data_IF_776229665306
#
_entry.id   IF_776229665306
#
_cell.length_a   1.000
_cell.length_b   1.000
_cell.length_c   1.000
_cell.angle_alpha   90.00
_cell.angle_beta   90.00
_cell.angle_gamma   90.00
#
_symmetry.space_group_name_H-M   'P 1'
#
loop_
_entity.id
_entity.type
_entity.pdbx_description
1 polymer ?
#
# COMPACT_ATOMS: atom_id res chain seq x y z
N UNK A 1 -14.93 5.63 -5.27
CA UNK A 1 -14.68 6.89 -4.08
C UNK A 1 -15.04 6.26 -3.08
N UNK A 2 -13.75 6.38 -2.21
CA UNK A 2 -13.70 5.55 -0.58
C UNK A 2 -14.36 6.74 0.07
N UNK A 3 -15.74 6.63 0.65
CA UNK A 3 -15.98 8.13 1.12
C UNK A 3 -16.48 7.62 2.57
N UNK A 4 -15.71 6.59 3.27
CA UNK A 4 -16.41 5.74 4.80
C UNK A 4 -16.63 6.99 5.56
N UNK A 5 -15.76 8.20 5.79
CA UNK A 5 -16.53 9.40 6.75
C UNK A 5 -18.23 9.42 6.83
N UNK A 6 -18.13 9.86 4.86
CA UNK A 6 -19.33 10.42 4.93
C UNK A 6 -20.61 9.06 4.70
N UNK A 7 -20.04 8.16 4.13
CA UNK A 7 -21.08 7.16 4.37
C UNK A 7 -21.54 6.48 6.27
N UNK A 8 -20.30 6.81 7.38
CA UNK A 8 -20.12 6.47 8.61
C UNK A 8 -21.48 7.66 9.63
N UNK A 9 -21.73 9.37 8.49
CA UNK A 9 -21.66 9.99 8.93
C UNK A 9 -23.69 9.95 8.25
N UNK A 10 -24.27 9.34 7.02
CA UNK A 10 -25.43 9.22 6.65
C UNK A 10 -25.97 7.77 7.32
N UNK A 11 -25.34 6.98 7.62
CA UNK A 11 -25.63 5.80 8.28
C UNK A 11 -25.80 5.94 9.71
N UNK A 12 -25.20 6.89 10.50
CA UNK A 12 -25.76 7.24 11.72
C UNK A 12 -26.55 8.63 11.86
N UNK A 13 -26.90 9.23 10.61
CA UNK A 13 -28.12 10.14 10.68
C UNK A 13 -29.28 9.26 10.83
N UNK A 14 -28.98 7.60 9.72
CA UNK A 14 -30.63 7.48 8.94
C UNK A 14 -30.77 6.23 10.48
N UNK A 15 -29.63 6.26 11.47
CA UNK A 15 -29.97 5.11 12.81
C UNK A 15 -30.90 6.69 13.85
N UNK A 16 -30.34 7.49 13.37
CA UNK A 16 -31.14 8.70 14.44
C UNK A 16 -32.57 8.64 13.73
N UNK A 17 -32.97 8.50 12.53
CA UNK A 17 -34.18 8.63 12.31
C UNK A 17 -35.25 7.36 12.40
N UNK A 18 -34.48 6.23 12.23
CA UNK A 18 -35.05 5.13 12.41
C UNK A 18 -34.24 3.80 13.25
N UNK A 19 -34.12 3.66 14.25
CA UNK A 19 -33.42 2.93 15.44
C UNK A 19 -34.02 1.49 14.71
N UNK A 20 -34.52 0.65 14.00
CA UNK A 20 -34.93 -0.64 13.34
C UNK A 20 -34.48 -0.65 12.02
N UNK A 21 -33.91 0.36 11.24
CA UNK A 21 -33.33 0.15 10.14
C UNK A 21 -31.84 -0.49 10.32
N UNK A 22 -32.21 -1.61 10.09
CA UNK A 22 -30.96 -2.31 10.02
C UNK A 22 -30.13 -2.48 8.94
N UNK A 23 -30.43 -1.85 7.85
CA UNK A 23 -29.57 -1.62 7.02
C UNK A 23 -28.38 -0.54 7.09
N UNK A 24 -29.10 0.30 8.21
CA UNK A 24 -28.35 1.17 8.98
C UNK A 24 -27.26 1.23 10.01
N UNK A 25 -27.35 0.10 10.94
CA UNK A 25 -25.98 -0.53 11.20
C UNK A 25 -25.14 -1.67 10.62
N UNK A 26 -25.54 -1.96 9.34
CA UNK A 26 -24.98 -3.08 8.52
C UNK A 26 -23.99 -2.01 7.80
N UNK A 27 -24.53 -1.01 7.10
CA UNK A 27 -23.85 0.33 6.72
C UNK A 27 -22.49 0.92 7.36
N UNK A 28 -23.17 1.23 8.57
CA UNK A 28 -21.99 1.84 9.75
C UNK A 28 -20.96 1.12 10.04
N UNK A 29 -21.39 -0.02 10.35
CA UNK A 29 -20.31 -1.24 10.79
C UNK A 29 -19.48 -1.42 9.59
N UNK A 30 -19.79 -1.48 8.27
CA UNK A 30 -19.04 -1.71 7.24
C UNK A 30 -18.23 -0.71 6.95
N UNK A 31 -18.48 1.29 7.24
CA UNK A 31 -17.54 2.08 7.25
C UNK A 31 -16.70 1.73 8.31
N UNK A 32 -17.06 1.89 9.52
CA UNK A 32 -16.24 1.84 10.79
C UNK A 32 -15.42 0.11 10.81
N UNK A 33 -16.01 -1.07 9.56
CA UNK A 33 -14.80 -1.75 9.37
C UNK A 33 -13.86 -1.37 8.60
N UNK A 34 -13.93 -0.47 7.60
CA UNK A 34 -13.06 -0.05 6.35
C UNK A 34 -11.99 1.33 7.27
N UNK A 35 -12.61 1.65 8.24
CA UNK A 35 -12.19 3.15 9.18
C UNK A 35 -10.73 2.30 10.53
N UNK A 36 -10.77 1.18 10.39
CA UNK A 36 -10.67 0.18 11.05
C UNK A 36 -10.66 0.00 12.67
N UNK A 37 -11.67 0.47 12.92
CA UNK A 37 -12.95 0.92 14.09
C UNK A 37 -13.25 -0.38 14.16
N UNK A 38 -12.46 -1.45 14.18
CA UNK A 38 -13.05 -2.90 14.09
C UNK A 38 -14.07 -3.30 15.44
N UNK A 39 -13.62 -2.78 16.91
CA UNK A 39 -14.82 -2.61 17.54
C UNK A 39 -15.93 -2.42 17.56
N UNK A 40 -16.15 -1.01 17.56
CA UNK A 40 -17.05 -0.14 16.74
C UNK A 40 -18.06 -1.04 15.72
N UNK A 41 -17.14 -1.48 14.66
CA UNK A 41 -18.28 -2.09 13.44
C UNK A 41 -18.74 -3.55 14.31
N UNK A 42 -18.05 -4.56 15.09
CA UNK A 42 -18.39 -5.37 15.78
C UNK A 42 -19.60 -5.49 16.78
N UNK A 43 -19.88 -4.55 17.27
CA UNK A 43 -20.92 -4.11 18.18
C UNK A 43 -22.12 -4.17 16.93
N UNK A 44 -22.10 -3.50 15.80
CA UNK A 44 -22.97 -3.15 15.05
C UNK A 44 -23.36 -4.08 14.30
N UNK A 45 -22.30 -5.08 13.55
CA UNK A 45 -22.35 -6.60 13.03
C UNK A 45 -23.15 -7.62 13.87
N UNK A 46 -23.27 -7.63 15.32
CA UNK A 46 -23.97 -7.86 16.80
C UNK A 46 -25.12 -7.81 16.76
N UNK A 47 -25.56 -6.26 16.03
CA UNK A 47 -27.18 -6.40 16.51
C UNK A 47 -27.54 -6.39 14.97
N UNK A 48 -27.04 -6.57 13.85
CA UNK A 48 -27.73 -6.64 12.53
C UNK A 48 -27.90 -8.16 12.36
N UNK A 49 -26.77 -8.90 13.29
CA UNK A 49 -26.61 -10.79 13.37
C UNK A 49 -27.71 -11.11 14.14
N UNK A 50 -28.42 -10.71 15.49
CA UNK A 50 -29.36 -10.74 16.30
C UNK A 50 -30.89 -10.45 15.32
N UNK A 51 -30.90 -9.19 14.86
CA UNK A 51 -31.99 -9.11 14.09
C UNK A 51 -32.67 -9.30 12.57
N UNK A 52 -30.99 -10.52 11.81
CA UNK A 52 -31.20 -11.42 10.64
C UNK A 52 -30.31 -12.65 11.20
N UNK A 53 -31.01 -13.34 11.68
CA UNK A 53 -29.77 -14.81 11.91
C UNK A 53 -29.73 -15.51 10.74
N UNK A 54 -30.56 -15.88 10.00
CA UNK A 54 -30.59 -16.58 8.53
C UNK A 54 -29.86 -15.99 7.59
N UNK A 55 -29.46 -14.41 7.71
CA UNK A 55 -28.78 -13.68 6.92
C UNK A 55 -27.29 -14.14 6.56
N UNK A 56 -27.03 -14.88 6.05
CA UNK A 56 -25.97 -15.53 5.62
C UNK A 56 -24.62 -14.97 5.62
N UNK A 57 -24.33 -13.79 4.96
CA UNK A 57 -23.23 -12.62 4.75
C UNK A 57 -23.65 -11.80 6.25
N UNK A 58 -24.25 -10.99 7.00
CA UNK A 58 -24.28 -10.67 8.13
C UNK A 58 -23.64 -11.70 9.22
N UNK A 59 -23.94 -13.11 9.24
CA UNK A 59 -22.93 -14.18 9.81
C UNK A 59 -21.52 -13.62 9.48
N UNK A 60 -21.45 -14.17 8.36
CA UNK A 60 -19.75 -14.24 7.93
C UNK A 60 -19.03 -13.38 8.46
N UNK A 61 -19.82 -11.80 8.25
CA UNK A 61 -19.12 -10.24 8.62
C UNK A 61 -18.83 -10.18 9.94
N UNK A 62 -19.91 -10.97 10.81
CA UNK A 62 -19.76 -10.50 12.07
C UNK A 62 -18.30 -11.88 12.33
N UNK A 63 -18.54 -13.12 11.98
CA UNK A 63 -17.54 -13.52 12.84
C UNK A 63 -16.10 -13.75 11.68
N UNK A 64 -15.82 -12.51 10.71
CA UNK A 64 -15.05 -12.13 10.04
C UNK A 64 -13.91 -10.84 11.03
N UNK A 65 -15.08 -9.97 11.14
CA UNK A 65 -14.83 -8.99 11.88
C UNK A 65 -14.29 -9.12 13.88
N UNK A 66 -14.83 -10.18 14.13
CA UNK A 66 -15.08 -11.00 15.24
C UNK A 66 -13.40 -11.37 15.63
N UNK A 67 -13.20 -12.44 14.40
CA UNK A 67 -11.51 -12.88 14.45
C UNK A 67 -10.47 -11.63 14.60
N UNK A 68 -10.84 -10.77 13.79
CA UNK A 68 -9.82 -9.48 13.29
C UNK A 68 -9.21 -8.41 14.96
N UNK A 69 -10.99 -8.67 15.51
CA UNK A 69 -10.64 -7.36 17.30
C UNK A 69 -9.96 -8.84 17.91
N UNK A 70 -10.07 -10.40 17.61
CA UNK A 70 -9.40 -11.02 18.93
C UNK A 70 -7.75 -10.92 18.20
N UNK A 71 -8.09 -10.93 17.02
CA UNK A 71 -5.92 -11.16 17.05
C UNK A 71 -5.94 -9.83 16.91
N UNK A 72 -6.50 -8.69 16.51
CA UNK A 72 -6.12 -7.01 17.25
C UNK A 72 -5.40 -6.81 18.57
N UNK A 73 -6.56 -7.79 19.84
CA UNK A 73 -6.03 -8.03 21.03
C UNK A 73 -5.09 -8.86 21.33
N UNK A 74 -4.92 -9.81 20.78
CA UNK A 74 -4.17 -11.10 20.97
C UNK A 74 -2.75 -10.14 20.26
N UNK A 75 -2.13 -9.60 19.58
CA UNK A 75 -1.39 -9.09 19.56
C UNK A 75 -1.01 -7.38 19.71
N UNK A 76 -1.72 -6.96 20.68
CA UNK A 76 -1.72 -5.55 21.20
C UNK A 76 -1.42 -6.59 22.63
N UNK A 77 -1.72 -7.86 23.17
CA UNK A 77 -1.18 -8.10 24.38
C UNK A 77 0.55 -8.49 24.73
N UNK A 78 0.34 -8.98 23.02
CA UNK A 78 1.91 -9.63 23.11
C UNK A 78 3.15 -8.18 22.80
N UNK A 79 2.50 -7.16 21.93
CA UNK A 79 3.31 -5.89 21.69
C UNK A 79 4.22 -5.36 23.11
N UNK A 80 3.76 -5.99 24.64
CA UNK A 80 4.90 -5.62 25.24
C UNK A 80 6.06 -5.76 25.59
N UNK A 81 6.51 -7.22 24.98
CA UNK A 81 7.66 -7.88 25.58
C UNK A 81 8.50 -8.32 24.59
N UNK A 82 8.77 -7.55 23.30
CA UNK A 82 10.16 -8.09 22.49
C UNK A 82 10.30 -6.68 21.29
N UNK A 83 11.81 -6.71 21.43
CA UNK A 83 12.24 -5.89 20.64
C UNK A 83 12.24 -6.68 19.39
N UNK A 84 11.55 -6.71 18.21
CA UNK A 84 10.70 -7.23 16.84
C UNK A 84 11.93 -7.43 16.14
N UNK A 85 12.10 -8.87 16.31
CA UNK A 85 13.04 -9.53 15.41
C UNK A 85 12.32 -9.28 14.28
N UNK A 86 13.44 -8.62 13.39
CA UNK A 86 12.81 -8.69 11.77
C UNK A 86 12.53 -9.80 11.28
N UNK A 87 11.59 -9.94 10.59
CA UNK A 87 11.20 -11.27 9.97
C UNK A 87 12.37 -11.50 8.92
N UNK A 88 13.05 -10.43 8.34
CA UNK A 88 14.01 -10.67 7.33
C UNK A 88 15.00 -11.69 7.80
N UNK A 89 15.71 -11.81 9.24
CA UNK A 89 16.52 -12.08 10.01
C UNK A 89 15.83 -13.34 10.43
N UNK A 90 15.40 -13.90 10.23
CA UNK A 90 14.51 -15.83 10.42
C UNK A 90 14.49 -16.22 8.83
N UNK A 91 14.94 -15.89 7.55
CA UNK A 91 14.83 -15.97 6.52
C UNK A 91 16.04 -16.78 5.71
N UNK A 92 16.30 -17.99 5.53
CA UNK A 92 17.90 -18.51 5.05
C UNK A 92 17.67 -18.61 3.92
N UNK A 93 18.03 -18.05 2.57
CA UNK A 93 17.76 -18.46 1.65
C UNK A 93 18.57 -19.64 0.90
N UNK A 94 19.48 -20.39 2.15
CA UNK A 94 20.52 -20.55 1.52
C UNK A 94 19.68 -22.72 1.28
N UNK A 95 18.68 -22.46 2.50
CA UNK A 95 18.13 -23.73 2.77
C UNK A 95 16.82 -24.13 1.77
N UNK A 96 16.94 -22.70 1.23
CA UNK A 96 15.51 -22.99 -0.28
C UNK A 96 16.04 -23.42 -1.33
N UNK A 97 15.64 -25.02 -1.21
CA UNK A 97 15.95 -25.94 -2.87
C UNK A 97 14.85 -25.38 -3.24
N UNK A 98 15.26 -25.06 -4.95
CA UNK A 98 14.30 -25.00 -6.05
C UNK A 98 14.44 -26.16 -6.56
N UNK A 99 13.33 -26.76 -7.54
CA UNK A 99 12.82 -27.95 -7.36
C UNK A 99 13.67 -28.14 -9.45
N UNK A 100 14.19 -29.28 -9.67
CA UNK A 100 14.30 -29.31 -10.80
C UNK A 100 13.43 -28.59 -11.97
N UNK A 101 12.69 -29.43 -11.67
CA UNK A 101 10.82 -29.00 -12.54
C UNK A 101 10.63 -27.40 -13.15
N UNK A 102 11.27 -26.46 -11.66
CA UNK A 102 10.69 -25.15 -11.95
C UNK A 102 11.48 -24.82 -13.13
N UNK A 103 11.07 -23.98 -14.39
CA UNK A 103 10.93 -23.69 -15.11
C UNK A 103 10.91 -22.14 -15.26
N UNK A 104 10.35 -21.65 -14.52
CA UNK A 104 10.01 -20.09 -14.40
C UNK A 104 11.58 -19.60 -14.19
N UNK A 105 11.95 -18.28 -13.54
CA UNK A 105 12.72 -17.07 -14.19
C UNK A 105 13.62 -17.33 -12.58
N UNK A 106 15.28 -17.52 -13.09
CA UNK A 106 15.95 -17.82 -12.08
C UNK A 106 16.99 -16.73 -11.69
N UNK A 107 16.80 -16.06 -10.29
CA UNK A 107 17.74 -15.19 -10.23
C UNK A 107 19.02 -15.94 -9.13
N UNK A 108 20.37 -16.30 -10.23
CA UNK A 108 21.57 -16.95 -9.81
C UNK A 108 22.59 -15.75 -9.23
N UNK A 109 23.85 -15.96 -7.90
CA UNK A 109 24.41 -15.20 -7.61
C UNK A 109 24.83 -13.56 -8.16
N UNK A 110 24.82 -12.73 -7.52
CA UNK A 110 24.97 -11.56 -7.73
C UNK A 110 24.18 -10.61 -8.10
N UNK A 111 24.28 -9.57 -9.01
CA UNK A 111 22.81 -8.35 -9.33
C UNK A 111 22.09 -9.04 -9.96
N UNK A 112 20.75 -8.23 -10.24
CA UNK A 112 19.61 -8.74 -10.70
C UNK A 112 19.91 -8.68 -12.38
N UNK A 113 19.73 -9.25 -13.17
CA UNK A 113 20.07 -9.11 -14.88
C UNK A 113 18.93 -8.41 -15.32
N UNK A 114 19.02 -7.83 -16.45
CA UNK A 114 17.55 -7.14 -16.80
C UNK A 114 16.07 -8.60 -17.47
N UNK A 115 17.71 -9.67 -17.85
CA UNK A 115 16.88 -10.74 -18.59
C UNK A 115 15.74 -11.06 -17.59
N UNK A 116 16.60 -11.24 -16.15
CA UNK A 116 15.46 -12.10 -15.08
C UNK A 116 13.96 -11.11 -15.12
N UNK A 117 13.97 -9.76 -15.36
CA UNK A 117 13.47 -9.33 -14.98
C UNK A 117 12.08 -9.22 -16.45
N UNK A 118 12.75 -9.20 -17.40
CA UNK A 118 11.98 -9.57 -18.41
C UNK A 118 11.17 -10.93 -18.72
N UNK A 119 12.03 -11.90 -17.76
CA UNK A 119 11.42 -13.28 -17.51
C UNK A 119 10.17 -12.95 -16.83
N UNK A 120 10.53 -12.47 -15.43
CA UNK A 120 9.27 -12.43 -14.48
C UNK A 120 8.27 -11.74 -15.31
N UNK A 121 8.22 -10.60 -16.14
CA UNK A 121 6.72 -10.14 -16.59
C UNK A 121 6.32 -11.15 -17.35
N UNK A 122 6.72 -12.06 -17.85
CA UNK A 122 6.09 -13.08 -18.79
C UNK A 122 5.66 -14.33 -18.33
N UNK A 123 6.68 -14.43 -17.03
CA UNK A 123 6.11 -15.86 -16.52
C UNK A 123 4.82 -15.12 -15.61
N UNK A 124 4.55 -13.88 -15.10
CA UNK A 124 3.71 -13.75 -14.36
C UNK A 124 2.08 -13.81 -15.53
N UNK A 125 2.52 -12.72 -16.64
CA UNK A 125 1.69 -12.56 -17.42
C UNK A 125 0.74 -13.90 -17.94
N UNK A 126 1.08 -15.31 -17.87
CA UNK A 126 0.93 -16.68 -18.10
C UNK A 126 0.13 -16.97 -16.74
N UNK A 127 0.49 -16.16 -15.80
CA UNK A 127 -0.49 -16.44 -14.43
C UNK A 127 0.38 -17.71 -13.74
N UNK A 128 1.35 -17.63 -14.00
CA UNK A 128 2.92 -18.62 -13.38
C UNK A 128 3.30 -17.61 -12.12
N UNK A 129 3.13 -18.65 -11.20
CA UNK A 129 3.94 -17.83 -9.56
C UNK A 129 4.98 -17.92 -9.43
N UNK A 130 6.03 -16.86 -9.24
CA UNK A 130 7.29 -17.10 -9.03
C UNK A 130 7.98 -18.12 -7.58
N UNK A 131 8.77 -18.63 -7.76
CA UNK A 131 9.09 -19.32 -6.78
C UNK A 131 9.53 -18.97 -5.49
N UNK A 132 9.35 -18.88 -4.34
CA UNK A 132 9.92 -18.40 -2.93
C UNK A 132 10.61 -17.83 -2.88
N UNK A 133 12.07 -19.15 -3.15
CA UNK A 133 13.10 -18.36 -2.95
C UNK A 133 13.90 -16.88 -3.92
N UNK A 134 13.58 -16.75 -5.28
CA UNK A 134 13.44 -15.39 -5.22
C UNK A 134 12.54 -14.33 -5.26
N UNK A 135 10.92 -14.76 -4.80
CA UNK A 135 10.58 -13.62 -4.00
C UNK A 135 11.22 -13.31 -3.03
N UNK A 136 11.84 -13.65 -1.83
CA UNK A 136 12.02 -13.70 -0.76
C UNK A 136 13.52 -13.00 -1.21
N UNK A 137 14.23 -13.36 -2.35
CA UNK A 137 15.41 -12.70 -2.64
C UNK A 137 15.14 -10.90 -3.40
N UNK A 138 14.18 -11.03 -3.57
CA UNK A 138 13.34 -9.24 -4.24
C UNK A 138 12.93 -8.60 -3.18
N UNK A 139 12.31 -9.57 -2.14
CA UNK A 139 11.96 -8.52 -0.70
C UNK A 139 12.98 -8.08 0.18
N UNK A 140 14.08 -9.35 0.10
CA UNK A 140 15.27 -8.91 0.98
C UNK A 140 16.10 -7.49 0.28
N UNK A 141 16.31 -7.50 -0.56
CA UNK A 141 17.06 -6.76 -1.48
C UNK A 141 16.55 -5.47 -1.64
N UNK A 142 15.20 -5.13 -1.54
CA UNK A 142 14.12 -4.10 -1.62
C UNK A 142 14.19 -3.41 -0.19
N UNK A 143 13.96 -4.22 0.82
CA UNK A 143 14.17 -4.21 1.67
C UNK A 143 15.42 -3.24 2.63
N UNK A 144 16.56 -4.12 1.90
CA UNK A 144 18.20 -3.36 2.26
C UNK A 144 18.36 -1.72 1.64
N UNK A 145 17.72 -1.33 0.51
CA UNK A 145 17.67 -0.39 -0.40
C UNK A 145 16.48 0.70 0.44
N UNK A 146 15.36 0.11 0.53
CA UNK A 146 14.57 1.29 1.32
C UNK A 146 15.05 1.29 3.35
N UNK A 147 15.82 0.78 3.77
CA UNK A 147 15.68 1.31 5.03
C UNK A 147 16.61 2.13 4.82
N UNK A 148 18.01 2.68 4.10
CA UNK A 148 18.67 3.78 4.13
C UNK A 148 18.61 4.69 3.30
N UNK A 149 17.07 4.76 2.66
CA UNK A 149 16.18 5.61 2.04
C UNK A 149 16.02 6.67 3.22
N UNK A 150 16.04 8.22 3.09
CA UNK A 150 15.02 9.00 3.74
C UNK A 150 13.57 8.88 3.62
N UNK A 151 13.00 9.43 4.27
CA UNK A 151 11.31 9.12 3.99
C UNK A 151 10.73 10.37 3.64
N UNK A 152 11.43 11.33 2.73
CA UNK A 152 11.52 11.89 1.45
C UNK A 152 12.62 11.95 0.61
N UNK A 153 12.23 11.48 -0.82
CA UNK A 153 13.63 10.91 -1.47
C UNK A 153 13.56 12.24 -2.46
N UNK A 154 14.96 13.32 -2.39
CA UNK A 154 15.05 13.95 -3.33
C UNK A 154 15.92 13.11 -4.48
N UNK A 155 14.88 13.85 -6.08
CA UNK A 155 15.08 13.05 -7.61
C UNK A 155 15.94 14.21 -8.10
N UNK A 156 16.92 13.91 -8.62
CA UNK A 156 17.54 14.59 -9.77
C UNK A 156 17.53 14.09 -10.91
N UNK A 157 16.43 14.47 -11.82
CA UNK A 157 16.23 14.06 -13.14
C UNK A 157 17.18 14.36 -13.73
N UNK A 158 17.97 13.34 -14.37
CA UNK A 158 19.55 13.73 -15.43
C UNK A 158 18.91 14.52 -16.78
N UNK A 159 20.22 15.27 -16.88
CA UNK A 159 20.35 15.83 -18.15
C UNK A 159 20.09 15.08 -19.56
N UNK A 160 20.30 13.73 -19.46
CA UNK A 160 20.08 12.92 -20.39
C UNK A 160 19.00 12.29 -20.32
N UNK A 161 17.98 12.57 -19.22
CA UNK A 161 16.81 11.80 -19.31
C UNK A 161 15.92 12.66 -19.99
N UNK A 162 15.18 12.43 -21.07
CA UNK A 162 14.68 13.58 -22.16
C UNK A 162 13.13 13.66 -20.68
N UNK A 163 12.52 12.47 -20.26
CA UNK A 163 11.31 12.60 -19.14
C UNK A 163 11.58 12.14 -18.37
N UNK A 164 10.48 11.66 -17.41
CA UNK A 164 10.16 11.20 -16.03
C UNK A 164 9.33 10.94 -15.54
N UNK A 165 8.49 9.83 -15.53
CA UNK A 165 7.24 9.40 -15.64
C UNK A 165 6.68 9.10 -13.83
N UNK A 166 5.92 10.10 -14.05
CA UNK A 166 4.68 9.80 -12.53
C UNK A 166 4.19 8.60 -13.15
N UNK A 167 3.44 7.45 -12.43
CA UNK A 167 2.70 6.80 -12.03
C UNK A 167 1.63 6.68 -10.74
N UNK A 168 0.60 7.23 -11.21
CA UNK A 168 -0.84 6.82 -9.81
C UNK A 168 -0.85 5.49 -9.21
N UNK A 169 -1.87 5.20 -8.63
CA UNK A 169 -2.57 3.63 -8.26
C UNK A 169 -2.78 2.69 -9.54
N UNK A 170 -2.13 1.81 -8.89
CA UNK A 170 -2.22 0.64 -9.35
C UNK A 170 -3.27 -0.92 -9.43
N UNK A 171 -3.51 -0.86 -7.84
CA UNK A 171 -4.30 -1.52 -7.55
C UNK A 171 -4.38 -2.73 -7.75
N UNK A 172 -3.44 -3.85 -7.93
CA UNK A 172 -3.27 -5.23 -8.45
C UNK A 172 -3.61 -5.54 -9.99
N UNK A 173 -3.57 -4.33 -10.94
CA UNK A 173 -4.18 -4.40 -12.49
C UNK A 173 -2.80 -4.63 -13.29
N UNK A 174 -2.04 -5.78 -12.95
CA UNK A 174 -1.00 -6.08 -13.41
C UNK A 174 -1.24 -6.00 -14.95
N UNK A 175 -2.26 -6.46 -15.41
CA UNK A 175 -2.05 -6.44 -17.07
C UNK A 175 -2.06 -4.84 -17.93
N UNK A 176 -2.95 -3.97 -16.62
CA UNK A 176 -2.54 -2.64 -16.90
C UNK A 176 -0.99 -2.00 -16.94
N UNK A 177 -0.55 -3.04 -15.63
CA UNK A 177 0.84 -2.23 -15.68
C UNK A 177 1.57 -3.00 -16.67
N UNK A 178 1.34 -4.03 -17.10
CA UNK A 178 1.96 -4.41 -18.11
C UNK A 178 1.69 -2.97 -19.25
N UNK A 179 0.63 -2.93 -19.73
CA UNK A 179 0.11 -1.74 -20.71
C UNK A 179 1.49 -0.14 -20.27
N UNK A 180 0.83 0.02 -19.38
CA UNK A 180 2.00 1.15 -19.34
C UNK A 180 3.43 0.95 -19.84
N UNK A 181 4.07 0.32 -19.65
CA UNK A 181 5.31 -0.07 -20.29
C UNK A 181 5.19 -0.47 -21.69
N UNK A 182 4.28 -1.43 -22.39
CA UNK A 182 4.46 -0.84 -23.21
C UNK A 182 4.10 -0.07 -24.42
N UNK A 183 3.28 1.35 -23.27
CA UNK A 183 3.50 2.44 -24.07
C UNK A 183 4.55 3.23 -24.28
N UNK A 184 5.13 2.95 -22.51
CA UNK A 184 5.84 4.42 -22.34
C UNK A 184 7.42 3.63 -22.37
N UNK A 185 7.58 2.18 -22.36
CA UNK A 185 8.67 1.63 -22.01
C UNK A 185 8.82 1.12 -21.18
N UNK A 186 9.71 0.06 -20.65
CA UNK A 186 10.22 -0.51 -19.62
C UNK A 186 10.82 0.11 -18.68
N UNK A 187 11.21 0.28 -17.60
CA UNK A 187 12.05 1.14 -16.65
C UNK A 187 13.65 0.96 -17.09
N UNK A 188 14.08 1.79 -17.05
CA UNK A 188 15.69 2.15 -17.45
C UNK A 188 16.73 3.09 -16.68
N UNK A 189 17.59 3.28 -16.68
CA UNK A 189 18.82 4.26 -16.27
C UNK A 189 18.14 5.61 -17.42
N UNK A 190 17.47 5.10 -18.37
CA UNK A 190 16.98 6.53 -19.63
C UNK A 190 15.79 6.75 -19.11
N UNK A 191 15.02 5.90 -18.47
CA UNK A 191 13.71 6.02 -18.45
C UNK A 191 13.03 5.74 -17.01
N UNK A 192 13.16 6.66 -16.45
CA UNK A 192 13.00 6.30 -14.69
C UNK A 192 11.58 6.21 -14.86
N UNK A 193 11.12 6.06 -13.65
CA UNK A 193 9.76 5.80 -12.82
C UNK A 193 9.40 6.37 -12.00
N UNK A 194 8.37 6.57 -11.45
CA UNK A 194 8.31 7.06 -10.16
C UNK A 194 6.45 6.38 -9.68
N UNK A 195 6.11 5.00 -9.01
CA UNK A 195 5.22 4.60 -8.76
C UNK A 195 4.63 5.51 -7.54
N UNK A 196 3.49 6.18 -7.51
CA UNK A 196 3.23 6.97 -6.42
C UNK A 196 2.31 6.53 -5.30
N UNK A 197 2.33 5.06 -4.60
CA UNK A 197 1.39 4.40 -3.82
C UNK A 197 0.77 3.21 -4.15
N UNK A 198 -0.21 2.33 -3.17
CA UNK A 198 -1.56 1.79 -3.52
C UNK A 198 -1.13 1.01 -5.22
N UNK A 199 -0.34 0.07 -4.36
CA UNK A 199 0.09 -0.58 -5.66
C UNK A 199 -0.58 -1.91 -5.71
N UNK A 200 -1.20 -2.46 -4.72
CA UNK A 200 -2.19 -3.71 -4.35
C UNK A 200 -3.31 -3.69 -3.70
N UNK A 201 -4.19 -4.10 -3.25
CA UNK A 201 -5.79 -4.34 -2.46
C UNK A 201 -6.54 -4.14 -4.13
N UNK A 202 -7.59 -4.35 -4.12
CA UNK A 202 -8.95 -4.15 -4.95
C UNK A 202 -8.66 -5.38 -5.95
N UNK A 203 -7.86 -5.43 -6.37
CA UNK A 203 -7.51 -6.46 -7.65
C UNK A 203 -6.49 -7.21 -7.24
N UNK A 204 -7.19 -8.34 -8.04
CA UNK A 204 -6.41 -9.93 -7.92
C UNK A 204 -4.74 -10.34 -8.40
N UNK A 205 -4.38 -9.33 -8.73
CA UNK A 205 -2.87 -9.81 -9.18
C UNK A 205 -1.77 -8.75 -8.86
N UNK A 206 -2.38 -8.53 -7.27
CA UNK A 206 -1.39 -7.94 -6.06
C UNK A 206 -0.18 -8.14 -6.33
N UNK A 207 0.15 -9.59 -6.32
CA UNK A 207 1.55 -10.22 -5.97
C UNK A 207 2.04 -10.31 -7.40
N UNK A 208 1.48 -10.32 -8.47
CA UNK A 208 2.40 -9.86 -9.76
C UNK A 208 2.77 -8.34 -9.72
N UNK A 209 1.78 -7.76 -9.57
CA UNK A 209 2.61 -6.45 -9.52
C UNK A 209 3.28 -5.97 -8.79
N UNK A 210 3.25 -5.91 -7.50
CA UNK A 210 4.18 -6.21 -6.43
C UNK A 210 5.77 -6.12 -6.67
N UNK A 211 5.66 -7.52 -6.47
CA UNK A 211 6.75 -8.14 -7.17
C UNK A 211 7.73 -7.23 -8.28
N UNK A 212 6.48 -7.29 -9.28
CA UNK A 212 7.37 -6.86 -10.81
C UNK A 212 7.71 -5.08 -10.29
N UNK A 213 7.68 -4.53 -9.13
CA UNK A 213 7.56 -2.93 -8.89
C UNK A 213 8.62 -3.24 -8.13
N UNK A 214 8.97 -3.92 -7.03
CA UNK A 214 9.93 -4.36 -6.05
C UNK A 214 11.05 -5.02 -7.06
N UNK A 215 11.37 -5.88 -8.14
CA UNK A 215 12.42 -6.29 -8.91
C UNK A 215 12.58 -5.14 -10.12
N UNK A 216 11.92 -4.18 -10.56
CA UNK A 216 12.64 -2.79 -10.87
C UNK A 216 13.19 -2.21 -9.80
N UNK A 217 12.86 -2.00 -8.85
CA UNK A 217 13.44 -1.51 -7.50
C UNK A 217 14.50 -1.58 -7.47
N UNK A 218 14.71 -2.87 -6.99
CA UNK A 218 16.01 -4.23 -7.11
C UNK A 218 17.21 -3.59 -8.34
N UNK A 219 17.07 -3.53 -9.48
CA UNK A 219 17.73 -3.73 -10.72
C UNK A 219 18.02 -2.04 -11.42
N UNK A 220 16.88 -1.29 -10.58
CA UNK A 220 16.83 0.34 -10.51
C UNK A 220 17.19 1.02 -9.62
N UNK A 221 17.51 1.17 -8.61
CA UNK A 221 17.95 1.65 -7.52
C UNK A 221 17.60 2.61 -7.05
N UNK A 222 18.46 3.97 -8.44
CA UNK A 222 18.32 5.31 -8.68
C UNK A 222 17.86 6.00 -9.43
N UNK A 223 16.93 5.22 -10.08
CA UNK A 223 16.19 5.23 -11.87
C UNK A 223 14.37 4.58 -11.56
N UNK A 224 14.40 3.77 -10.23
CA UNK A 224 13.12 2.84 -10.36
C UNK A 224 12.34 4.13 -8.88
N UNK A 225 11.30 4.57 -8.37
CA UNK A 225 11.21 5.21 -6.97
C UNK A 225 9.88 4.86 -7.06
N UNK A 226 9.30 4.47 -5.51
CA UNK A 226 7.84 3.99 -4.89
C UNK A 226 8.11 4.88 -4.24
N UNK A 227 6.74 5.65 -4.01
CA UNK A 227 5.80 5.80 -2.69
C UNK A 227 5.17 5.12 -2.21
N UNK A 228 4.89 5.14 -0.44
CA UNK A 228 3.78 4.05 0.50
C UNK A 228 2.66 5.05 -0.57
N UNK A 229 1.76 4.06 -0.25
CA UNK A 229 0.16 4.87 -0.35
C UNK A 229 -0.28 4.24 1.01
N UNK A 230 -2.00 4.35 0.91
CA UNK A 230 -2.47 3.92 2.54
C UNK A 230 -3.06 2.23 2.09
N UNK A 231 -3.21 1.50 0.78
CA UNK A 231 -3.10 0.78 0.98
C UNK A 231 -1.87 -0.23 1.19
N UNK A 232 -0.41 0.47 1.08
CA UNK A 232 0.57 -0.16 1.78
C UNK A 232 0.60 -0.38 3.67
N UNK A 233 -0.69 -0.77 4.28
CA UNK A 233 -0.62 -1.02 5.17
C UNK A 233 -1.52 -1.70 5.80
N UNK A 234 -1.28 -2.68 7.05
CA UNK A 234 -1.92 -3.83 7.23
C UNK A 234 -3.44 -3.59 7.13
N UNK A 235 -3.90 -2.28 7.79
CA UNK A 235 -5.47 -2.70 8.06
C UNK A 235 -6.48 -2.63 6.65
N UNK A 236 -5.82 -2.16 6.04
CA UNK A 236 -6.26 -1.67 4.06
C UNK A 236 -6.04 -3.62 3.80
N UNK A 237 -4.90 -3.84 3.99
CA UNK A 237 -4.49 -5.28 3.20
C UNK A 237 -5.01 -6.49 3.47
N UNK A 238 -5.54 -6.67 4.79
CA UNK A 238 -6.64 -7.50 5.97
C UNK A 238 -7.98 -7.06 5.39
N UNK A 239 -8.39 -6.19 4.69
CA UNK A 239 -10.02 -5.62 4.56
C UNK A 239 -10.19 -6.24 2.87
N UNK A 240 -8.78 -5.51 1.94
CA UNK A 240 -8.82 -5.54 0.62
C UNK A 240 -8.30 -6.57 -0.18
N UNK A 241 -7.87 -7.33 0.42
CA UNK A 241 -7.14 -8.68 -0.60
C UNK A 241 -6.09 -9.11 -0.30
N UNK A 242 -5.06 -8.12 -0.22
CA UNK A 242 -3.67 -8.20 -0.65
C UNK A 242 -3.04 -9.74 0.61
N UNK A 243 -3.30 -9.41 2.13
CA UNK A 243 -3.10 -10.60 2.88
C UNK A 243 -3.55 -11.84 2.60
N UNK A 244 -4.89 -12.00 2.25
CA UNK A 244 -5.38 -13.34 1.62
C UNK A 244 -4.61 -13.42 0.08
N UNK A 245 -4.38 -12.50 -0.50
CA UNK A 245 -3.42 -13.02 -1.92
C UNK A 245 -2.73 -13.73 -1.17
N UNK A 246 -1.54 -13.31 -0.70
CA UNK A 246 -0.28 -13.46 -0.36
C UNK A 246 -0.19 -14.75 0.41
N UNK A 247 -0.72 -15.15 1.46
CA UNK A 247 -1.30 -16.49 2.17
C UNK A 247 -1.49 -17.10 1.75
N UNK A 248 -2.34 -17.18 0.36
CA UNK A 248 -2.99 -18.09 -0.88
C UNK A 248 -1.20 -18.44 -1.65
N UNK A 249 -1.17 -17.47 -2.29
CA UNK A 249 -0.11 -17.51 -3.17
C UNK A 249 1.39 -18.09 -2.21
N UNK A 250 1.57 -17.81 -1.33
CA UNK A 250 2.99 -17.95 -0.58
C UNK A 250 2.64 -18.55 0.79
N UNK A 251 2.80 -17.79 1.82
CA UNK A 251 3.13 -17.62 3.62
C UNK A 251 3.02 -16.63 4.52
N UNK A 252 2.26 -17.12 5.11
CA UNK A 252 2.04 -16.18 6.61
C UNK A 252 3.21 -15.45 6.64
N UNK A 253 4.42 -15.95 6.85
CA UNK A 253 5.68 -15.38 6.60
C UNK A 253 6.39 -14.27 5.11
N UNK A 254 5.85 -14.72 4.45
CA UNK A 254 5.88 -13.87 3.03
C UNK A 254 4.96 -12.32 3.40
N UNK A 255 3.79 -12.77 3.88
CA UNK A 255 2.86 -11.47 4.46
C UNK A 255 3.59 -10.20 5.23
N UNK A 256 4.29 -11.14 6.36
CA UNK A 256 4.67 -10.77 7.75
C UNK A 256 6.08 -9.75 7.03
N UNK A 257 6.47 -10.41 6.08
CA UNK A 257 8.33 -9.74 5.26
C UNK A 257 7.23 -8.41 4.43
N UNK A 258 6.10 -8.81 3.73
CA UNK A 258 5.78 -7.51 2.77
C UNK A 258 5.34 -6.28 3.85
N UNK A 259 4.97 -6.49 4.94
CA UNK A 259 4.30 -5.38 5.84
C UNK A 259 5.53 -4.91 6.44
N UNK A 260 6.84 -5.21 6.58
CA UNK A 260 8.31 -4.56 7.09
C UNK A 260 8.19 -3.64 5.95
N UNK A 261 8.64 -4.30 4.87
CA UNK A 261 8.88 -3.69 3.21
C UNK A 261 8.01 -2.01 3.77
N UNK A 262 6.64 -2.30 3.39
CA UNK A 262 5.74 -1.11 3.46
C UNK A 262 6.09 -0.51 4.48
N UNK A 263 6.58 -0.34 5.70
CA UNK A 263 7.04 0.65 6.55
C UNK A 263 8.34 1.58 5.99
N UNK A 264 9.07 0.87 5.29
CA UNK A 264 10.40 1.60 4.58
C UNK A 264 10.02 2.07 3.71
N UNK A 265 9.22 2.18 2.89
CA UNK A 265 8.77 2.82 1.54
C UNK A 265 8.80 4.37 2.10
N UNK A 266 9.39 5.02 1.19
CA UNK A 266 9.72 6.36 1.44
C UNK A 266 7.97 7.12 1.22
N UNK A 267 7.50 7.94 2.19
CA UNK A 267 6.57 8.92 1.94
C UNK A 267 6.04 9.73 1.17
N UNK A 268 7.17 10.23 0.78
CA UNK A 268 7.44 11.24 -0.47
C UNK A 268 8.53 11.57 -1.47
N UNK A 269 8.37 12.56 -2.73
CA UNK A 269 9.69 12.44 -3.63
C UNK A 269 9.45 14.15 -3.59
N UNK A 270 10.73 14.90 -3.84
CA UNK A 270 11.04 16.12 -4.31
C UNK A 270 12.07 16.12 -5.42
N UNK A 271 10.86 15.89 -7.03
CA UNK A 271 11.60 15.87 -8.36
C UNK A 271 12.44 17.56 -8.40
N UNK A 272 13.54 17.47 -8.61
CA UNK A 272 14.27 18.93 -9.18
C UNK A 272 14.16 19.79 -8.20
N UNK A 273 13.53 19.64 -7.20
CA UNK A 273 14.36 20.23 -6.32
C UNK A 273 12.55 21.78 -6.28
N UNK A 274 11.46 21.24 -6.65
CA UNK A 274 10.25 22.13 -7.44
C UNK A 274 9.14 21.58 -7.13
N UNK A 275 9.20 20.07 -7.60
CA UNK A 275 7.63 19.31 -7.37
C UNK A 275 7.94 18.00 -5.96
N UNK A 276 6.91 18.60 -5.60
CA UNK A 276 6.46 17.40 -4.21
C UNK A 276 5.56 16.35 -4.90
N UNK A 277 6.05 15.05 -4.69
CA UNK A 277 5.15 14.24 -5.40
C UNK A 277 5.15 13.50 -3.77
N UNK A 278 3.27 13.24 -3.36
CA UNK A 278 2.70 12.59 -2.33
C UNK A 278 1.61 12.22 -2.65
N UNK A 279 1.74 10.79 -2.12
CA UNK A 279 -0.16 9.86 -2.51
C UNK A 279 -1.19 10.64 -2.03
N UNK A 280 -1.69 11.15 -1.40
CA UNK A 280 -2.27 11.57 -0.63
C UNK A 280 -2.75 13.03 -0.87
N UNK A 281 -2.13 13.86 -0.53
CA UNK A 281 -1.60 15.58 0.05
C UNK A 281 -1.26 15.65 0.58
N UNK A 282 -1.48 17.13 0.87
CA UNK A 282 -0.77 18.02 1.93
C UNK A 282 -1.16 17.83 3.46
N UNK A 283 -0.94 18.58 4.52
CA UNK A 283 -0.86 18.51 5.33
C UNK A 283 -2.00 19.08 6.26
N UNK A 284 -2.27 18.40 7.58
CA UNK A 284 -3.73 19.31 8.33
C UNK A 284 -2.93 20.50 8.83
N UNK A 285 -2.11 20.72 8.80
CA UNK A 285 -1.56 22.10 9.62
C UNK A 285 -0.64 23.22 8.45
N UNK A 286 -0.79 24.22 8.36
CA UNK A 286 0.07 24.97 7.94
C UNK A 286 1.11 25.25 8.16
N UNK A 287 2.12 26.08 7.18
CA UNK A 287 3.87 26.14 7.46
C UNK A 287 4.79 24.81 7.83
N UNK A 288 3.87 23.56 7.51
CA UNK A 288 4.48 22.58 7.14
C UNK A 288 5.84 22.56 6.56
N UNK A 289 7.41 22.60 6.52
CA UNK A 289 8.58 22.73 5.91
C UNK A 289 8.78 21.32 5.43
N UNK A 290 9.60 21.36 3.71
CA UNK A 290 9.63 20.19 3.54
C UNK A 290 11.02 19.35 3.83
N UNK A 291 11.81 20.46 4.91
CA UNK A 291 12.62 19.37 5.69
C UNK A 291 12.13 19.05 6.79
N UNK A 292 10.61 18.91 7.25
CA UNK A 292 9.86 18.12 8.51
C UNK A 292 9.36 16.97 8.11
N UNK A 293 9.32 17.23 6.62
CA UNK A 293 9.15 15.57 6.09
C UNK A 293 10.36 14.35 6.13
N UNK A 294 11.59 14.79 6.33
CA UNK A 294 12.72 14.03 5.86
C UNK A 294 13.17 12.99 7.24
N UNK A 295 12.71 13.66 8.67
CA UNK A 295 12.78 13.20 10.08
C UNK A 295 11.67 12.62 10.26
N UNK A 296 10.53 12.08 9.45
CA UNK A 296 9.61 11.38 9.80
C UNK A 296 9.71 9.82 10.15
N UNK A 297 10.21 9.68 11.19
CA UNK A 297 10.17 8.07 11.59
C UNK A 297 8.81 7.19 11.13
N UNK A 298 9.33 6.62 9.53
CA UNK A 298 8.13 6.35 8.89
C UNK A 298 8.20 4.44 9.01
N UNK A 299 9.31 3.83 9.81
CA UNK A 299 9.25 2.17 9.81
C UNK A 299 7.83 1.66 11.19
N UNK A 300 6.57 1.80 10.45
CA UNK A 300 5.43 2.18 11.52
C UNK A 300 3.99 2.19 10.52
N UNK A 301 3.19 1.29 11.40
CA UNK A 301 2.02 1.58 10.44
C UNK A 301 0.96 3.21 10.41
N UNK A 302 0.72 3.51 9.65
CA UNK A 302 0.55 4.87 9.71
C UNK A 302 -0.44 5.40 10.74
N UNK A 303 -0.32 6.20 11.63
CA UNK A 303 -1.12 6.50 12.63
C UNK A 303 -2.59 6.87 12.39
N UNK A 304 -3.48 6.63 13.07
CA UNK A 304 -5.29 7.15 12.36
C UNK A 304 -4.91 8.76 12.70
N UNK A 305 -4.61 9.52 13.62
CA UNK A 305 -4.01 11.16 13.53
C UNK A 305 -2.89 11.63 13.43
N UNK A 306 -2.72 12.88 13.12
CA UNK A 306 -1.15 13.17 13.00
C UNK A 306 -0.96 14.15 11.88
N UNK A 307 -0.32 15.20 11.30
CA UNK A 307 0.36 16.19 10.58
C UNK A 307 0.45 15.25 8.83
N UNK A 308 0.90 14.62 9.34
CA UNK A 308 1.39 14.17 8.41
C UNK A 308 0.72 12.57 7.82
N UNK A 309 -0.67 12.34 8.42
CA UNK A 309 -1.07 11.21 7.80
C UNK A 309 -1.77 11.39 7.06
N UNK A 310 -2.06 12.37 6.47
CA UNK A 310 -2.33 12.91 5.10
C UNK A 310 -2.33 12.85 4.01
N UNK A 311 -0.34 13.00 3.94
CA UNK A 311 0.45 12.59 3.15
C UNK A 311 0.11 11.22 2.47
N UNK A 312 -0.55 10.42 3.24
CA UNK A 312 -0.86 8.95 2.71
C UNK A 312 -2.61 9.12 2.28
N UNK A 313 -3.24 10.02 3.00
CA UNK A 313 -4.98 10.16 2.71
C UNK A 313 -5.20 11.71 2.48
N UNK A 314 -6.01 11.75 1.31
CA UNK A 314 -5.67 13.00 0.81
C UNK A 314 -7.25 13.80 1.88
N UNK A 315 -6.87 15.48 2.38
CA UNK A 315 -7.50 15.82 3.00
C UNK A 315 -8.86 16.02 1.93
N UNK A 316 -10.16 15.91 2.73
CA UNK A 316 -11.26 16.16 2.20
C UNK A 316 -11.58 17.60 2.57
N UNK A 317 -11.09 18.52 1.72
CA UNK A 317 -12.04 20.06 1.97
C UNK A 317 -13.00 19.95 2.73
N UNK A 318 -13.26 20.85 3.88
CA UNK A 318 -14.84 21.39 4.37
C UNK A 318 -14.89 21.92 3.05
N UNK A 319 -16.71 21.94 2.68
CA UNK A 319 -16.87 23.14 1.61
C UNK A 319 -16.70 24.39 2.47
N UNK A 320 -15.92 25.50 1.76
CA UNK A 320 -16.30 26.93 2.52
C UNK A 320 -15.03 27.47 3.00
N UNK A 321 -14.03 27.23 2.95
CA UNK A 321 -12.69 27.67 3.49
C UNK A 321 -12.39 28.54 1.89
N UNK A 322 -11.87 30.27 2.16
CA UNK A 322 -10.96 30.32 0.90
C UNK A 322 -9.34 30.26 0.97
N UNK A 323 -8.85 30.08 0.20
CA UNK A 323 -7.25 29.68 0.27
C UNK A 323 -7.01 31.18 -0.04
N UNK A 324 -6.23 31.95 1.09
CA UNK A 324 -5.12 32.98 1.29
C UNK A 324 -3.47 32.49 0.78
N UNK A 325 -3.29 31.80 0.37
CA UNK A 325 -2.31 31.56 0.23
C UNK A 325 -1.60 31.93 -1.02
N UNK A 326 -1.16 33.16 -0.69
CA UNK A 326 0.39 33.54 -1.82
C UNK A 326 1.41 32.70 -1.49
N UNK A 327 1.92 31.58 -2.34
CA UNK A 327 3.25 31.20 -2.06
C UNK A 327 3.93 30.69 -2.93
N UNK A 328 5.18 30.88 -3.33
CA UNK A 328 5.56 30.51 -4.76
C UNK A 328 6.22 29.43 -5.37
N UNK A 329 7.30 29.36 -6.31
CA UNK A 329 6.74 28.22 -7.87
C UNK A 329 7.24 26.56 -6.77
N UNK A 330 6.37 26.02 -5.57
CA UNK A 330 6.77 25.24 -5.82
C UNK A 330 5.24 24.21 -6.64
N UNK A 331 5.44 23.58 -7.08
CA UNK A 331 3.47 22.55 -8.08
C UNK A 331 3.89 21.41 -6.71
N UNK A 332 2.20 20.94 -6.61
CA UNK A 332 2.23 19.94 -6.03
C UNK A 332 2.00 18.86 -7.08
N UNK A 333 1.91 17.14 -6.89
CA UNK A 333 1.30 16.88 -8.15
C UNK A 333 1.21 15.67 -7.05
N UNK A 334 -0.24 15.58 -7.64
CA UNK A 334 -1.19 14.55 -6.86
C UNK A 334 -2.24 13.42 -7.99
N UNK A 335 -1.68 13.03 -8.44
CA UNK A 335 -2.33 12.01 -9.41
C UNK A 335 -3.22 11.66 -8.94
N UNK A 336 -3.59 10.88 -7.89
CA UNK A 336 -4.64 10.49 -7.03
C UNK A 336 -5.92 11.60 -7.43
N UNK A 337 -5.49 12.48 -7.45
CA UNK A 337 -6.95 13.17 -7.57
C UNK A 337 -7.72 12.57 -9.00
N UNK A 338 -8.52 11.83 -8.59
CA UNK A 338 -9.62 11.13 -10.43
C UNK A 338 -10.25 12.93 -9.87
N UNK A 339 -10.31 13.38 -11.44
CA UNK A 339 -10.57 14.76 -11.93
C UNK A 339 -12.51 14.23 -12.13
N UNK A 340 -13.08 15.13 -11.31
CA UNK A 340 -14.61 15.85 -11.67
C UNK A 340 -14.08 16.17 -13.34
N UNK A 341 -15.16 15.26 -14.10
CA UNK A 341 -15.74 15.95 -14.88
C UNK A 341 -16.88 15.61 -15.26
#
# INVERSE_FOLDING_TARGET
>A
MESYGYALSDATTALDIDRTYIKGYYRRASANMALGKFKKALTDFEAVKKARPKDQDAVNKYNQCNKIVHQQAFAKAIAVESSKKSVAESINLDTMVVEETYEGPRWEEGEMAVEFMTGLLDWLKDEKKLHRKYAYKILLRSKEIFEVQPSLVAVSIPDSSDRFTVCGDIHGQFYDLLNIFTLNGLPSQDNPYLFNGDFVDRGSFSVEVILSLLGFKVLYPDHFFMSRGNHESINMNQMYGFEGEVRAKYSQQMWDLFTEIFNWLPLAHLLQSRVLVTHGGLFSRDGVKVSELVDIDRNRQPPEEGWYSTVLRPLRRKVGTPSTANSGPLMIACPCISGSH
#
